data_IF_664816585767
#
_entry.id   IF_664816585767
#
_cell.length_a   1.000
_cell.length_b   1.000
_cell.length_c   1.000
_cell.angle_alpha   90.00
_cell.angle_beta   90.00
_cell.angle_gamma   90.00
#
_symmetry.space_group_name_H-M   'P 1'
#
loop_
_entity.id
_entity.type
_entity.pdbx_description
1 polymer ?
#
# COMPACT_ATOMS: atom_id res chain seq x y z
N UNK A 1 -3.11 -24.96 -14.89
CA UNK A 1 -2.94 -25.89 -13.62
C UNK A 1 -1.95 -24.98 -12.72
N UNK A 2 -0.73 -24.60 -13.57
CA UNK A 2 0.96 -24.19 -13.60
C UNK A 2 0.31 -23.03 -13.28
N UNK A 3 -0.26 -21.91 -13.72
CA UNK A 3 -0.22 -20.62 -13.89
C UNK A 3 -0.48 -19.86 -12.33
N UNK A 4 -1.70 -20.85 -11.81
CA UNK A 4 -2.00 -20.40 -10.36
C UNK A 4 -0.93 -20.48 -9.03
N UNK A 5 -0.34 -21.58 -9.54
CA UNK A 5 0.52 -22.01 -8.44
C UNK A 5 2.30 -20.94 -8.28
N UNK A 6 2.28 -20.79 -9.73
CA UNK A 6 3.59 -19.79 -9.76
C UNK A 6 3.48 -17.99 -9.46
N UNK A 7 1.91 -17.77 -9.21
CA UNK A 7 1.64 -16.75 -8.86
C UNK A 7 1.92 -16.97 -7.33
N UNK A 8 1.65 -18.23 -6.96
CA UNK A 8 1.84 -18.17 -5.13
C UNK A 8 2.94 -18.02 -4.34
N UNK A 9 4.03 -18.20 -5.16
CA UNK A 9 5.28 -18.43 -4.54
C UNK A 9 6.23 -17.92 -4.87
N UNK A 10 5.88 -15.89 -5.27
CA UNK A 10 6.91 -15.01 -5.43
C UNK A 10 6.37 -13.69 -5.01
N UNK A 11 5.17 -13.98 -3.77
CA UNK A 11 4.55 -12.59 -3.15
C UNK A 11 4.97 -12.65 -1.79
N UNK A 12 5.13 -11.47 -1.79
CA UNK A 12 5.88 -11.03 -0.27
C UNK A 12 4.75 -11.52 0.99
N UNK A 13 3.62 -11.01 0.40
CA UNK A 13 2.63 -11.39 1.70
C UNK A 13 2.40 -12.98 1.91
N UNK A 14 2.47 -13.87 0.59
CA UNK A 14 2.32 -15.41 0.81
C UNK A 14 3.45 -15.79 1.48
N UNK A 15 4.32 -15.36 1.21
CA UNK A 15 6.24 -15.48 1.81
C UNK A 15 5.75 -15.55 3.43
N UNK A 16 5.24 -14.51 3.69
CA UNK A 16 4.70 -13.99 5.60
C UNK A 16 3.62 -15.04 5.77
N UNK A 17 2.82 -15.66 4.88
CA UNK A 17 1.62 -16.51 5.16
C UNK A 17 2.11 -17.94 5.28
N UNK A 18 3.22 -18.65 4.89
CA UNK A 18 4.00 -19.29 5.16
C UNK A 18 4.92 -19.53 5.86
N UNK A 19 5.34 -18.77 6.68
CA UNK A 19 6.69 -18.58 7.80
C UNK A 19 6.25 -20.07 8.85
N UNK A 20 4.93 -20.11 9.18
CA UNK A 20 4.80 -21.52 9.54
C UNK A 20 5.82 -21.47 11.14
N UNK A 21 5.81 -20.27 12.09
CA UNK A 21 6.84 -20.80 12.89
C UNK A 21 8.03 -20.66 12.92
N UNK A 22 8.82 -20.67 11.55
CA UNK A 22 10.38 -20.57 11.40
C UNK A 22 11.19 -21.66 12.09
N UNK A 23 12.46 -22.05 11.74
CA UNK A 23 13.22 -23.22 12.35
C UNK A 23 13.92 -22.36 13.70
N UNK A 24 13.09 -23.59 14.94
CA UNK A 24 13.34 -23.01 16.26
C UNK A 24 12.39 -22.25 17.50
N UNK A 25 11.20 -21.98 16.53
CA UNK A 25 10.12 -21.10 17.45
C UNK A 25 8.63 -21.80 16.76
N UNK A 26 7.71 -21.12 17.83
CA UNK A 26 6.57 -21.16 17.14
C UNK A 26 5.74 -19.96 17.26
N UNK A 27 6.54 -18.90 17.54
CA UNK A 27 5.75 -17.54 17.04
C UNK A 27 5.13 -17.34 15.31
N UNK A 28 3.87 -16.92 15.90
CA UNK A 28 2.73 -17.16 14.62
C UNK A 28 3.23 -16.19 13.43
N UNK A 29 2.88 -16.13 12.18
CA UNK A 29 3.00 -15.31 10.78
C UNK A 29 2.44 -14.03 11.10
N UNK A 30 3.03 -12.72 10.96
CA UNK A 30 2.43 -11.41 11.02
C UNK A 30 1.37 -11.15 10.44
N UNK A 31 0.82 -10.41 10.95
CA UNK A 31 -0.45 -9.92 10.02
C UNK A 31 -0.09 -8.66 9.52
N UNK A 32 -0.75 -8.90 8.13
CA UNK A 32 0.23 -8.00 7.18
C UNK A 32 -1.23 -6.67 6.76
N UNK A 33 -0.56 -5.64 6.82
CA UNK A 33 -1.55 -4.13 6.56
C UNK A 33 -1.03 -3.67 4.71
N UNK A 34 -1.89 -3.78 3.65
CA UNK A 34 -1.36 -3.40 2.35
C UNK A 34 -1.88 -2.03 2.56
N UNK A 35 -0.99 -0.90 2.15
CA UNK A 35 -1.38 0.44 2.44
C UNK A 35 -1.34 1.30 0.85
N UNK A 36 -2.33 1.55 0.64
CA UNK A 36 -1.79 2.36 -1.36
C UNK A 36 -2.15 3.83 -0.65
N UNK A 37 -1.07 4.40 -1.51
CA UNK A 37 -0.65 5.62 -1.29
C UNK A 37 -1.70 6.38 -2.05
N UNK A 38 -1.91 7.77 -1.23
CA UNK A 38 -2.89 8.56 -2.22
C UNK A 38 -2.53 8.99 -3.32
N UNK A 39 -3.72 9.29 -4.90
CA UNK A 39 -2.97 9.23 -6.00
C UNK A 39 -2.21 10.62 -6.09
N UNK A 40 -1.40 11.10 -6.79
CA UNK A 40 -0.63 11.51 -7.87
C UNK A 40 -1.39 13.20 -7.97
N UNK A 41 -0.61 13.92 -7.31
CA UNK A 41 -1.16 15.59 -7.30
C UNK A 41 -0.93 16.01 -9.04
N UNK A 42 -1.83 16.49 -9.53
CA UNK A 42 -1.62 17.42 -11.02
C UNK A 42 -0.48 18.09 -10.75
N UNK A 43 -0.36 18.68 -9.99
CA UNK A 43 0.45 19.64 -9.89
C UNK A 43 2.34 18.93 -10.12
N UNK A 44 2.25 17.88 -10.28
CA UNK A 44 3.20 16.99 -10.49
C UNK A 44 4.27 17.08 -11.74
N UNK A 45 3.02 17.52 -12.72
CA UNK A 45 3.18 17.68 -14.01
C UNK A 45 4.24 18.81 -14.50
N UNK A 46 3.96 19.81 -13.42
CA UNK A 46 4.58 21.01 -13.64
C UNK A 46 6.05 20.86 -12.90
N UNK A 47 6.33 20.13 -12.63
CA UNK A 47 7.44 19.79 -11.65
C UNK A 47 8.73 19.81 -12.95
N UNK A 48 9.79 20.42 -12.54
CA UNK A 48 10.93 20.26 -13.56
C UNK A 48 11.52 18.77 -13.84
N UNK A 49 11.81 18.07 -12.57
CA UNK A 49 12.20 16.69 -12.22
C UNK A 49 11.36 15.87 -12.40
N UNK A 50 9.68 15.53 -11.91
CA UNK A 50 9.02 15.50 -11.16
C UNK A 50 7.97 14.90 -12.05
N UNK A 51 7.70 15.71 -13.07
CA UNK A 51 7.01 15.99 -14.25
C UNK A 51 7.26 14.66 -15.65
N UNK A 52 8.56 15.03 -15.95
CA UNK A 52 8.76 13.43 -16.70
C UNK A 52 8.71 12.43 -16.06
N UNK A 53 9.33 12.82 -14.85
CA UNK A 53 9.60 11.64 -14.12
C UNK A 53 8.46 10.38 -14.11
N UNK A 54 7.46 11.20 -13.46
CA UNK A 54 6.35 10.37 -13.16
C UNK A 54 4.94 10.04 -14.38
N UNK A 55 5.94 10.61 -16.11
CA UNK A 55 4.87 10.96 -17.15
C UNK A 55 3.68 9.64 -16.96
N UNK A 56 2.58 9.63 -17.25
CA UNK A 56 0.95 8.81 -17.13
C UNK A 56 1.04 8.28 -15.74
N UNK A 57 1.48 8.90 -14.61
CA UNK A 57 1.51 8.22 -13.35
C UNK A 57 -0.14 8.99 -12.82
N UNK A 58 -0.14 10.06 -12.87
CA UNK A 58 -1.90 10.66 -12.52
C UNK A 58 -2.55 9.34 -12.95
N UNK A 59 -3.52 8.87 -13.82
CA UNK A 59 -3.88 8.09 -14.61
C UNK A 59 -3.70 6.58 -13.97
N UNK A 60 -2.34 6.14 -13.78
CA UNK A 60 -2.04 5.08 -13.12
C UNK A 60 -2.27 4.94 -11.90
N UNK A 61 -2.30 5.95 -10.90
CA UNK A 61 -2.42 6.51 -9.40
C UNK A 61 -3.55 5.70 -9.42
N UNK A 62 -4.83 6.47 -9.75
CA UNK A 62 -5.76 6.94 -9.40
C UNK A 62 -6.34 5.03 -9.87
N UNK A 63 -5.77 4.40 -10.33
CA UNK A 63 -6.17 2.92 -10.50
C UNK A 63 -5.31 1.68 -9.27
N UNK A 64 -4.66 2.61 -8.62
CA UNK A 64 -4.04 1.48 -7.41
C UNK A 64 -5.23 1.16 -6.53
N UNK A 65 -5.93 1.93 -5.99
CA UNK A 65 -6.80 1.45 -4.79
C UNK A 65 -7.40 0.14 -5.48
N UNK A 66 -8.14 0.12 -6.26
CA UNK A 66 -8.75 -1.05 -6.46
C UNK A 66 -7.94 -2.56 -6.99
N UNK A 67 -6.64 -2.13 -7.64
CA UNK A 67 -5.86 -3.09 -7.82
C UNK A 67 -5.27 -3.50 -6.25
N UNK A 68 -4.70 -2.62 -6.03
CA UNK A 68 -4.22 -2.89 -4.22
C UNK A 68 -5.19 -3.59 -3.40
N UNK A 69 -6.27 -3.45 -3.13
CA UNK A 69 -7.32 -4.19 -3.11
C UNK A 69 -7.11 -5.59 -3.27
N UNK A 70 -7.28 -5.61 -4.17
CA UNK A 70 -7.38 -7.03 -5.06
C UNK A 70 -6.69 -7.89 -4.36
N UNK A 71 -5.27 -7.25 -4.72
CA UNK A 71 -3.71 -8.14 -4.56
C UNK A 71 -3.97 -8.33 -2.62
N UNK A 72 -4.53 -7.41 -1.94
CA UNK A 72 -4.35 -7.41 -0.32
C UNK A 72 -5.47 -8.76 -0.34
N UNK A 73 -6.77 -8.89 -0.64
CA UNK A 73 -7.78 -9.57 -0.85
C UNK A 73 -7.14 -11.17 -1.44
N UNK A 74 -6.59 -11.26 -2.47
CA UNK A 74 -5.74 -12.31 -2.82
C UNK A 74 -4.92 -13.03 -2.08
N UNK A 75 -3.96 -11.93 -1.45
CA UNK A 75 -2.90 -12.69 -0.49
C UNK A 75 -3.37 -13.04 1.16
N UNK A 76 -4.55 -12.82 1.42
CA UNK A 76 -5.05 -12.56 2.87
C UNK A 76 -4.08 -11.63 3.40
N UNK A 77 -4.15 -10.47 2.85
CA UNK A 77 -4.03 -9.04 3.95
C UNK A 77 -5.24 -8.43 4.12
N UNK A 78 -4.89 -7.60 5.81
CA UNK A 78 -5.88 -6.10 5.28
C UNK A 78 -4.98 -5.14 4.52
N UNK A 79 -6.52 -4.41 4.07
CA UNK A 79 -6.37 -3.16 3.41
C UNK A 79 -6.46 -2.09 3.95
N UNK A 80 -5.34 -0.71 3.12
CA UNK A 80 -6.37 0.63 3.39
C UNK A 80 -5.82 1.75 2.19
N UNK A 81 -7.03 1.98 1.96
CA UNK A 81 -6.80 3.31 0.94
C UNK A 81 -6.45 4.63 1.53
N UNK A 82 -4.94 4.68 1.78
CA UNK A 82 -4.67 6.19 2.22
C UNK A 82 -5.31 7.27 1.44
N UNK A 83 -5.52 7.25 0.03
CA UNK A 83 -6.50 8.51 -0.59
C UNK A 83 -7.91 8.46 -0.06
N UNK A 84 -8.53 7.81 0.65
CA UNK A 84 -9.50 7.70 1.56
C UNK A 84 -9.43 8.66 2.76
N UNK A 85 -8.11 9.44 2.93
CA UNK A 85 -8.00 9.94 4.31
C UNK A 85 -7.51 11.21 3.84
N UNK A 86 -6.40 11.03 2.88
CA UNK A 86 -5.43 12.31 2.45
C UNK A 86 -5.54 12.24 1.08
N UNK A 87 -4.84 13.64 1.06
CA UNK A 87 -4.56 14.20 -0.72
C UNK A 87 -3.19 13.95 -0.75
N UNK A 88 -2.52 14.37 -1.46
CA UNK A 88 -1.08 14.44 -2.17
C UNK A 88 -1.35 15.56 -1.89
N UNK A 89 -0.58 16.50 -1.30
CA UNK A 89 -0.82 18.15 -1.02
C UNK A 89 0.92 18.72 -0.81
N UNK A 90 1.72 18.02 -0.69
CA UNK A 90 3.12 18.42 -0.75
C UNK A 90 3.17 19.51 -2.40
N UNK A 91 3.67 20.68 -2.21
CA UNK A 91 3.78 21.70 -3.28
C UNK A 91 4.80 20.84 -4.84
N UNK A 92 5.37 19.59 -4.67
CA UNK A 92 6.13 19.10 -5.62
C UNK A 92 4.75 18.29 -6.12
N UNK A 93 3.37 17.96 -5.40
CA UNK A 93 2.56 17.57 -6.56
C UNK A 93 2.90 15.84 -6.10
N UNK A 94 3.63 15.45 -5.39
CA UNK A 94 4.43 14.04 -4.94
C UNK A 94 4.57 13.23 -3.58
N UNK A 95 4.86 14.27 -2.44
CA UNK A 95 5.44 14.30 -1.06
C UNK A 95 3.64 14.60 -0.17
N UNK A 96 3.42 14.60 0.69
CA UNK A 96 2.39 14.82 1.93
C UNK A 96 3.18 16.13 2.60
N UNK A 97 2.42 17.06 3.29
CA UNK A 97 1.95 17.77 4.47
C UNK A 97 2.61 17.09 5.36
N UNK A 98 3.31 17.82 6.50
CA UNK A 98 3.32 17.32 7.82
C UNK A 98 1.94 16.77 9.13
N UNK A 99 1.02 18.23 8.54
CA UNK A 99 -0.70 17.94 8.25
C UNK A 99 -1.11 15.91 8.16
N UNK A 100 -1.16 16.02 6.76
CA UNK A 100 -1.73 14.94 6.06
C UNK A 100 -0.13 13.35 6.67
N UNK A 101 0.50 14.01 6.61
CA UNK A 101 1.18 12.58 7.55
C UNK A 101 0.79 12.49 8.67
N UNK A 102 0.54 13.29 9.87
CA UNK A 102 -0.13 13.33 10.46
C UNK A 102 -1.83 12.60 10.75
N UNK A 103 -2.32 12.71 9.95
CA UNK A 103 -3.72 12.56 9.51
C UNK A 103 -3.63 10.73 9.26
N UNK A 104 -2.90 10.23 9.01
CA UNK A 104 -2.37 9.21 7.81
C UNK A 104 -2.14 8.31 8.95
N UNK A 105 -0.83 8.65 9.61
CA UNK A 105 -0.52 8.06 10.89
C UNK A 105 -1.67 7.45 11.99
N UNK A 106 -2.51 8.62 12.13
CA UNK A 106 -3.92 8.54 13.20
C UNK A 106 -4.78 7.47 12.51
N UNK A 107 -4.77 7.39 11.10
CA UNK A 107 -5.69 6.36 10.60
C UNK A 107 -5.12 4.72 10.38
N UNK A 108 -3.56 4.96 10.21
CA UNK A 108 -3.06 3.28 10.61
C UNK A 108 -2.69 3.07 11.41
N UNK A 109 -2.97 3.58 12.13
CA UNK A 109 -2.91 3.57 13.92
C UNK A 109 -4.25 2.85 14.37
N UNK A 110 -5.44 3.59 14.20
CA UNK A 110 -7.06 2.67 13.78
C UNK A 110 -7.30 1.14 13.54
N UNK A 111 -6.31 1.24 12.48
CA UNK A 111 -6.94 0.15 11.43
C UNK A 111 -5.65 -0.93 12.15
N UNK A 112 -4.74 -0.48 12.08
CA UNK A 112 -3.67 -1.77 13.19
C UNK A 112 -4.54 -1.92 14.64
N UNK A 113 -4.97 -1.18 15.53
CA UNK A 113 -5.93 -1.48 16.61
C UNK A 113 -6.86 -2.58 16.41
N UNK A 114 -7.69 -2.36 15.19
CA UNK A 114 -8.37 -3.21 14.39
C UNK A 114 -8.56 -4.54 14.45
N UNK A 115 -6.81 -4.67 13.92
CA UNK A 115 -6.40 -5.91 13.01
C UNK A 115 -5.85 -6.71 14.65
N UNK A 116 -5.07 -6.18 15.15
CA UNK A 116 -4.70 -6.67 16.94
C UNK A 116 -5.09 -7.25 18.15
N UNK A 117 -6.83 -6.74 17.80
CA UNK A 117 -7.59 -7.06 18.87
C UNK A 117 -7.06 -8.91 18.93
#
# INVERSE_FOLDING_TARGET
>A
MFAADYFKRRRSINALNTLDGGVGTNYKNPKVLLICPPPLNPEIEKGPVFGEMFKGGLEKSRQLPALYEAVAKMGGADFLDAGSVISTDGSDGLHLTAESEKKLGAAIAGKVKEILK
#
